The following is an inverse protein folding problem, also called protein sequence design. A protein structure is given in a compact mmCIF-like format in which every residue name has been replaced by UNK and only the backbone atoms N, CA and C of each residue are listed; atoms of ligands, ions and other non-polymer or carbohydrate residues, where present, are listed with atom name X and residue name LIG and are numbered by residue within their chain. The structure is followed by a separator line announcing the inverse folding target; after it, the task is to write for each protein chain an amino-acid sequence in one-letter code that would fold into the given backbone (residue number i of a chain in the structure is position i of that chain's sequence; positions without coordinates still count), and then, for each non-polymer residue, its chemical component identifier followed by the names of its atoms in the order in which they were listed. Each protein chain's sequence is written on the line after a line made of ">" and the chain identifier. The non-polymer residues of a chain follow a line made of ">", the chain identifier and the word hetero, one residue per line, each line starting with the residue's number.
data_IF_838662341783
#
_entry.id   IF_838662341783
#
_cell.length_a   1.000
_cell.length_b   1.000
_cell.length_c   1.000
_cell.angle_alpha   90.00
_cell.angle_beta   90.00
_cell.angle_gamma   90.00
#
_symmetry.space_group_name_H-M   'P 1'
#
loop_
_entity.id
_entity.type
_entity.pdbx_description
1 polymer ?
#
# COMPACT_ATOMS: atom_id res chain seq x y z
N UNK A 1 13.95 68.96 -3.80
CA UNK A 1 13.09 68.21 -3.87
C UNK A 1 13.26 66.71 -4.38
N UNK A 2 13.36 66.07 -3.50
CA UNK A 2 14.07 64.40 -3.67
C UNK A 2 12.79 63.63 -2.88
N UNK A 3 12.16 63.28 -3.74
CA UNK A 3 10.81 62.35 -3.66
C UNK A 3 10.98 60.89 -3.13
N UNK A 4 11.20 59.96 -2.49
CA UNK A 4 11.12 58.63 -2.32
C UNK A 4 10.22 58.10 -2.44
N UNK A 5 10.34 57.51 -3.52
CA UNK A 5 9.36 56.71 -3.93
C UNK A 5 9.17 55.23 -3.17
N UNK A 6 8.01 54.80 -2.30
CA UNK A 6 8.27 53.85 -1.18
C UNK A 6 7.76 52.69 -2.35
N UNK A 7 8.59 51.96 -2.58
CA UNK A 7 8.37 50.74 -3.73
C UNK A 7 7.70 49.64 -2.36
N UNK A 8 6.03 49.35 -2.86
CA UNK A 8 5.61 48.81 -2.32
C UNK A 8 5.88 47.13 -3.21
N UNK A 9 6.42 46.44 -1.87
CA UNK A 9 6.79 44.94 -2.14
C UNK A 9 5.26 44.60 -2.52
N UNK A 10 5.03 44.23 -3.52
CA UNK A 10 4.62 42.70 -3.80
C UNK A 10 4.35 41.87 -2.63
N UNK A 11 3.32 41.73 -1.99
CA UNK A 11 3.26 40.26 -0.98
C UNK A 11 2.82 39.29 -2.11
N UNK A 12 3.81 38.48 -2.61
CA UNK A 12 3.80 37.05 -3.69
C UNK A 12 2.59 36.75 -2.47
N UNK A 13 1.25 36.21 -2.61
CA UNK A 13 0.08 35.67 -2.34
C UNK A 13 0.68 34.07 -2.47
N UNK A 14 1.62 33.78 -2.07
CA UNK A 14 1.79 32.16 -2.47
C UNK A 14 1.35 31.74 -1.43
N UNK A 15 0.00 31.76 -1.26
CA UNK A 15 -1.21 30.97 -1.16
C UNK A 15 -1.32 29.20 -1.99
N UNK A 16 -0.16 29.01 -2.14
CA UNK A 16 -0.07 27.79 -2.73
C UNK A 16 -0.29 26.86 -1.79
N UNK A 17 -0.91 25.69 -1.68
CA UNK A 17 -1.16 24.81 -0.11
C UNK A 17 0.24 23.86 -0.41
N UNK A 18 1.01 24.30 0.44
CA UNK A 18 2.16 23.94 0.90
C UNK A 18 2.53 22.44 0.32
N UNK A 19 2.47 21.52 -0.23
CA UNK A 19 2.48 20.05 -0.87
C UNK A 19 3.27 19.14 0.05
N UNK A 20 2.66 18.15 0.45
CA UNK A 20 3.48 17.72 1.76
C UNK A 20 5.17 17.06 0.63
N UNK A 21 5.85 16.99 1.35
CA UNK A 21 7.22 16.38 1.15
C UNK A 21 7.28 14.63 1.06
N UNK A 22 7.13 13.84 0.07
CA UNK A 22 6.67 12.30 -0.02
C UNK A 22 7.92 11.59 -0.22
N UNK A 23 7.97 11.04 0.67
CA UNK A 23 9.03 10.47 0.71
C UNK A 23 9.38 8.65 0.35
N UNK A 24 9.70 7.64 -0.89
CA UNK A 24 9.55 6.04 -0.73
C UNK A 24 10.23 6.02 0.04
N UNK A 25 10.05 4.82 0.31
CA UNK A 25 11.14 3.76 1.59
C UNK A 25 10.68 2.60 1.62
N UNK A 26 11.72 1.82 1.50
CA UNK A 26 11.66 -0.18 2.07
C UNK A 26 12.27 -0.24 3.05
N UNK A 27 12.60 1.08 4.16
CA UNK A 27 13.20 0.61 5.59
C UNK A 27 11.48 -0.19 6.22
N UNK A 28 11.40 -1.02 7.48
CA UNK A 28 13.22 -1.65 7.52
C UNK A 28 14.19 -2.54 6.97
N UNK A 29 13.38 -3.05 5.81
CA UNK A 29 14.21 -3.79 4.93
C UNK A 29 15.56 -3.39 4.42
N UNK A 30 15.43 -2.44 3.75
CA UNK A 30 16.64 -1.57 3.76
C UNK A 30 17.01 -0.38 4.13
N UNK A 31 17.92 0.24 4.74
CA UNK A 31 18.20 1.44 5.26
C UNK A 31 18.46 2.22 3.79
N UNK A 32 18.22 3.04 4.12
CA UNK A 32 18.42 4.34 3.13
C UNK A 32 19.82 5.32 3.68
N UNK A 33 19.91 6.10 3.30
CA UNK A 33 21.24 7.14 3.27
C UNK A 33 21.61 8.03 4.82
N UNK A 34 19.81 8.61 4.90
CA UNK A 34 20.24 9.22 6.26
C UNK A 34 18.45 9.54 7.18
N UNK A 35 18.55 9.35 8.21
CA UNK A 35 17.30 9.28 8.69
C UNK A 35 16.25 10.55 8.64
N UNK A 36 15.29 10.99 8.53
CA UNK A 36 14.34 11.76 8.11
C UNK A 36 12.54 11.78 9.35
N UNK A 37 12.58 12.96 9.56
CA UNK A 37 10.95 13.38 10.22
C UNK A 37 9.62 12.44 9.03
N UNK A 38 8.91 11.94 9.72
CA UNK A 38 7.44 11.70 9.23
C UNK A 38 6.36 12.24 9.82
N UNK A 39 5.40 12.61 9.40
CA UNK A 39 3.91 12.83 10.43
C UNK A 39 2.86 11.77 9.52
N UNK A 40 2.94 11.95 8.77
CA UNK A 40 2.10 10.52 7.92
C UNK A 40 2.83 9.44 7.37
N UNK A 41 2.06 8.47 7.44
CA UNK A 41 2.87 7.16 6.23
C UNK A 41 1.48 6.99 5.59
N UNK A 42 1.92 6.47 4.32
CA UNK A 42 1.21 5.74 3.74
C UNK A 42 1.54 4.39 3.32
N UNK A 43 1.37 3.11 3.84
CA UNK A 43 1.83 1.67 4.27
C UNK A 43 0.50 1.05 2.73
N UNK A 44 1.63 0.75 1.59
CA UNK A 44 0.88 0.30 0.52
C UNK A 44 1.84 -1.38 0.76
N UNK A 45 0.34 -2.43 1.02
CA UNK A 45 0.66 -3.66 1.06
C UNK A 45 0.29 -4.35 -0.57
N UNK A 46 0.65 -5.52 -0.11
CA UNK A 46 0.48 -6.49 -1.73
C UNK A 46 0.62 -7.94 -0.74
N UNK A 47 -0.58 -8.83 -1.70
CA UNK A 47 -0.59 -9.87 -1.44
C UNK A 47 0.88 -10.52 -1.20
N UNK A 48 0.71 -11.18 -0.07
CA UNK A 48 2.43 -11.69 -0.22
C UNK A 48 2.86 -12.63 -1.23
N UNK A 49 2.13 -13.69 -1.66
CA UNK A 49 2.63 -14.70 -2.71
C UNK A 49 3.04 -14.16 -3.91
N UNK A 50 1.79 -13.46 -4.36
CA UNK A 50 2.44 -12.33 -5.82
C UNK A 50 3.76 -11.08 -5.26
N UNK A 51 3.50 -10.80 -4.40
CA UNK A 51 4.55 -9.85 -3.60
C UNK A 51 6.42 -11.13 -4.01
N UNK A 52 6.18 -12.30 -3.13
CA UNK A 52 7.35 -12.87 -3.17
C UNK A 52 7.66 -13.42 -4.60
N UNK A 53 6.58 -14.10 -5.53
CA UNK A 53 6.79 -14.58 -6.78
C UNK A 53 7.64 -13.14 -7.98
N UNK A 54 7.02 -12.17 -7.60
CA UNK A 54 7.15 -10.48 -8.23
C UNK A 54 9.01 -10.39 -7.65
N UNK A 55 9.29 -10.90 -6.37
CA UNK A 55 10.87 -10.67 -5.94
C UNK A 55 11.82 -11.69 -6.35
N UNK A 56 11.19 -13.13 -6.95
CA UNK A 56 11.90 -14.12 -7.44
C UNK A 56 11.85 -13.34 -8.56
N UNK A 57 11.14 -13.10 -9.54
CA UNK A 57 11.35 -12.71 -10.97
C UNK A 57 12.06 -11.45 -11.23
N UNK A 58 12.30 -10.21 -9.88
CA UNK A 58 13.11 -9.55 -10.07
C UNK A 58 14.33 -10.01 -9.74
N UNK A 59 14.41 -10.83 -9.24
CA UNK A 59 16.36 -11.23 -8.39
C UNK A 59 16.51 -12.13 -9.46
N UNK A 60 15.93 -12.94 -10.18
CA UNK A 60 16.43 -14.02 -11.52
C UNK A 60 16.68 -13.04 -12.65
N UNK A 61 16.07 -12.22 -13.30
CA UNK A 61 15.99 -10.90 -14.63
C UNK A 61 17.01 -10.12 -13.91
N UNK A 62 17.09 -9.45 -12.97
CA UNK A 62 17.65 -7.80 -12.57
C UNK A 62 16.09 -7.00 -13.21
N UNK A 63 15.28 -7.25 -13.62
CA UNK A 63 13.99 -6.33 -14.03
C UNK A 63 12.74 -6.71 -13.19
N UNK A 64 12.10 -5.55 -13.16
CA UNK A 64 10.66 -6.03 -12.81
C UNK A 64 9.56 -6.07 -14.32
N UNK A 65 9.99 -6.08 -15.08
CA UNK A 65 9.52 -5.97 -16.39
C UNK A 65 9.78 -7.11 -16.87
N UNK A 66 10.61 -8.20 -16.84
CA UNK A 66 9.58 -9.76 -17.29
C UNK A 66 9.68 -10.33 -16.16
N UNK A 67 9.16 -11.89 -17.38
CA UNK A 67 8.91 -12.89 -15.99
C UNK A 67 9.21 -14.65 -16.62
N UNK A 68 9.90 -14.75 -15.83
CA UNK A 68 10.64 -16.40 -16.07
C UNK A 68 9.55 -17.49 -16.64
N UNK A 69 10.58 -17.75 -17.56
CA UNK A 69 9.55 -19.32 -18.34
C UNK A 69 9.58 -20.36 -17.16
N UNK A 70 8.03 -21.38 -17.23
CA UNK A 70 8.03 -22.03 -15.87
C UNK A 70 9.07 -22.87 -15.79
N UNK A 71 9.55 -23.06 -16.70
CA UNK A 71 11.12 -24.71 -16.89
C UNK A 71 11.93 -23.76 -15.84
N UNK A 72 12.18 -22.89 -15.65
CA UNK A 72 13.15 -22.10 -14.65
C UNK A 72 12.48 -22.38 -13.04
N UNK A 73 11.37 -22.21 -12.97
CA UNK A 73 10.79 -22.64 -11.95
C UNK A 73 10.53 -23.91 -11.60
N UNK A 74 10.88 -24.96 -12.37
CA UNK A 74 10.63 -26.20 -12.29
C UNK A 74 12.07 -26.50 -12.15
N UNK A 75 13.11 -26.21 -12.56
CA UNK A 75 14.52 -26.53 -12.72
C UNK A 75 14.94 -25.82 -11.02
N UNK A 76 14.43 -24.66 -10.35
CA UNK A 76 14.99 -24.26 -9.44
C UNK A 76 13.53 -24.16 -8.53
N UNK A 77 12.83 -24.93 -8.37
CA UNK A 77 11.98 -25.53 -6.98
C UNK A 77 12.38 -25.17 -5.94
N UNK A 78 13.12 -25.89 -5.46
CA UNK A 78 13.85 -25.68 -3.75
C UNK A 78 14.25 -24.49 -3.78
N UNK A 79 14.95 -23.70 -4.41
CA UNK A 79 15.83 -22.57 -4.24
C UNK A 79 14.54 -21.65 -4.15
N UNK A 80 13.62 -21.45 -4.91
CA UNK A 80 12.25 -20.83 -4.43
C UNK A 80 11.24 -20.93 -3.40
N UNK A 81 11.08 -22.17 -2.91
CA UNK A 81 10.70 -22.37 -1.80
C UNK A 81 11.41 -21.89 -0.59
N UNK A 82 12.65 -21.99 -0.66
CA UNK A 82 13.97 -21.68 0.27
C UNK A 82 13.64 -20.13 0.54
N UNK A 83 13.42 -19.25 -0.86
CA UNK A 83 13.12 -17.79 -0.69
C UNK A 83 11.96 -17.69 -0.05
N UNK A 84 10.80 -18.41 -0.70
CA UNK A 84 9.18 -18.00 -0.42
C UNK A 84 9.27 -17.95 1.03
N UNK A 85 9.98 -18.87 1.89
CA UNK A 85 10.38 -19.28 3.18
C UNK A 85 10.73 -17.95 4.18
N UNK A 86 11.75 -17.62 3.72
CA UNK A 86 12.52 -16.45 4.25
C UNK A 86 11.69 -15.15 3.47
N UNK A 87 10.97 -14.81 2.36
CA UNK A 87 10.49 -13.31 2.10
C UNK A 87 9.08 -13.84 3.00
N UNK A 88 8.51 -14.60 3.50
CA UNK A 88 7.26 -14.50 4.11
C UNK A 88 7.46 -14.15 5.78
N UNK A 89 8.45 -14.24 6.41
CA UNK A 89 9.10 -13.85 7.36
C UNK A 89 9.55 -12.02 7.64
N UNK A 90 10.40 -11.98 6.66
CA UNK A 90 10.73 -10.58 6.06
C UNK A 90 9.16 -9.63 5.97
N UNK A 91 7.97 -10.15 4.94
CA UNK A 91 7.01 -9.50 4.86
C UNK A 91 6.02 -9.17 6.33
N UNK A 92 6.31 -10.56 6.51
CA UNK A 92 5.70 -10.16 8.23
C UNK A 92 5.73 -8.90 9.13
N UNK A 93 7.17 -9.26 9.05
CA UNK A 93 8.34 -8.43 10.11
C UNK A 93 7.99 -7.07 9.80
N UNK A 94 7.80 -6.56 8.13
CA UNK A 94 8.08 -5.15 7.86
C UNK A 94 6.93 -4.37 8.07
N UNK A 95 5.82 -5.29 7.87
CA UNK A 95 4.42 -4.49 8.24
C UNK A 95 4.09 -4.85 9.65
N UNK A 96 4.40 -5.47 10.46
CA UNK A 96 4.62 -5.31 11.78
C UNK A 96 5.21 -4.48 12.18
N UNK A 97 6.57 -3.96 11.72
CA UNK A 97 7.01 -2.56 12.27
C UNK A 97 6.73 -1.38 12.16
N UNK A 98 6.02 -1.21 11.09
CA UNK A 98 5.30 0.05 11.02
C UNK A 98 4.02 0.12 11.15
N UNK A 99 3.35 -0.73 11.74
CA UNK A 99 1.66 -0.68 12.65
C UNK A 99 2.69 -0.65 14.24
N UNK A 100 3.29 -1.05 14.76
CA UNK A 100 3.84 -1.24 15.84
C UNK A 100 4.53 0.29 15.99
N UNK A 101 5.09 0.89 15.21
CA UNK A 101 5.77 2.22 15.10
C UNK A 101 4.21 3.16 14.91
N UNK A 102 2.93 2.90 14.25
CA UNK A 102 1.98 3.76 14.24
C UNK A 102 1.37 3.69 15.44
N UNK A 103 1.01 2.99 16.19
CA UNK A 103 0.73 3.02 17.47
C UNK A 103 1.79 3.47 18.95
N UNK A 104 2.84 3.25 18.51
CA UNK A 104 3.57 3.21 20.28
C UNK A 104 4.28 5.23 19.81
N UNK A 105 4.56 5.50 18.84
CA UNK A 105 4.58 7.12 18.41
C UNK A 105 3.53 7.81 17.87
N UNK A 106 2.12 6.88 17.65
CA UNK A 106 1.28 7.96 17.54
C UNK A 106 1.21 8.31 15.86
N UNK A 107 2.27 7.55 15.28
CA UNK A 107 2.54 7.78 13.46
C UNK A 107 1.23 7.85 12.75
N UNK A 108 0.87 9.05 12.28
CA UNK A 108 -0.61 8.85 11.51
C UNK A 108 -0.57 7.62 10.44
N UNK A 109 -1.31 6.78 10.21
CA UNK A 109 -1.18 5.71 9.02
C UNK A 109 -2.35 5.46 8.15
N UNK A 110 -2.32 5.45 6.89
CA UNK A 110 -2.92 4.97 6.13
C UNK A 110 -2.25 3.82 5.82
N UNK A 111 -3.41 2.55 5.28
CA UNK A 111 -2.88 1.38 5.27
C UNK A 111 -4.00 1.23 4.05
N UNK A 112 -3.12 0.72 2.66
CA UNK A 112 -3.71 0.54 1.79
C UNK A 112 -3.28 -0.56 0.98
N UNK A 113 -4.36 -1.16 0.22
CA UNK A 113 -3.90 -2.68 -0.64
C UNK A 113 -3.84 -2.13 -2.18
N UNK A 114 -2.64 -3.09 -2.45
CA UNK A 114 -2.09 -2.91 -4.13
C UNK A 114 -3.30 -3.39 -4.97
N UNK A 115 -4.05 -4.51 -4.79
CA UNK A 115 -5.57 -5.22 -5.13
C UNK A 115 -6.36 -3.83 -5.02
N UNK A 116 -6.43 -3.09 -3.88
CA UNK A 116 -7.73 -2.67 -3.83
C UNK A 116 -7.21 -1.24 -5.08
N UNK A 117 -6.00 -0.82 -4.89
CA UNK A 117 -5.23 0.53 -5.99
C UNK A 117 -5.93 -0.07 -7.22
N UNK A 118 -5.66 -1.12 -7.41
CA UNK A 118 -5.82 -2.07 -9.16
C UNK A 118 -6.94 -2.25 -9.71
N UNK A 119 -8.47 -2.41 -8.63
CA UNK A 119 -9.75 -2.65 -8.75
C UNK A 119 -10.20 -1.21 -8.84
N UNK A 120 -9.93 -0.18 -8.04
CA UNK A 120 -10.52 0.91 -8.06
C UNK A 120 -9.59 2.30 -8.08
N UNK A 121 -8.39 2.37 -8.75
CA UNK A 121 -7.47 3.38 -8.65
C UNK A 121 -8.00 4.92 -8.53
N UNK A 122 -9.07 5.77 -9.18
CA UNK A 122 -9.59 7.01 -9.13
C UNK A 122 -9.93 6.67 -7.27
N UNK A 123 -10.51 5.51 -7.24
CA UNK A 123 -10.95 5.75 -5.92
C UNK A 123 -9.92 5.80 -4.53
N UNK A 124 -9.43 4.80 -4.72
CA UNK A 124 -8.11 5.01 -3.79
C UNK A 124 -7.17 5.54 -3.54
N UNK A 125 -6.96 6.35 -5.48
CA UNK A 125 -5.87 7.54 -5.11
C UNK A 125 -6.07 8.74 -4.66
N UNK A 126 -7.42 8.78 -4.64
CA UNK A 126 -8.40 9.90 -4.23
C UNK A 126 -8.72 10.57 -2.56
N UNK A 127 -8.61 8.80 -1.83
CA UNK A 127 -7.83 8.50 -0.14
C UNK A 127 -7.22 8.56 -0.03
N UNK A 128 -5.90 8.32 -0.93
CA UNK A 128 -4.53 8.77 -0.62
C UNK A 128 -4.43 10.55 -0.28
N UNK A 129 -5.15 10.86 -1.54
CA UNK A 129 -4.96 12.48 -1.69
C UNK A 129 -5.49 13.54 -0.52
N UNK A 130 -6.40 12.94 0.16
CA UNK A 130 -7.55 13.16 1.35
C UNK A 130 -6.39 12.89 2.15
N UNK A 131 -6.06 11.87 2.68
CA UNK A 131 -4.75 11.45 3.55
C UNK A 131 -4.23 12.35 3.78
N UNK A 132 -3.06 12.52 3.11
CA UNK A 132 -1.93 13.17 2.46
C UNK A 132 -2.27 14.98 3.18
N UNK A 133 -2.98 15.88 2.52
CA UNK A 133 -3.61 16.35 2.73
C UNK A 133 -4.46 16.94 3.87
N UNK A 134 -5.13 16.18 4.39
CA UNK A 134 -5.90 16.48 5.68
C UNK A 134 -4.78 17.48 7.00
N UNK A 135 -3.49 16.53 6.53
CA UNK A 135 -2.71 16.81 7.80
C UNK A 135 -1.36 17.70 7.69
N UNK A 136 -1.11 18.81 6.21
CA UNK A 136 -0.94 19.81 5.98
C UNK A 136 -1.18 21.20 6.12
N UNK A 137 -2.10 21.54 7.07
CA UNK A 137 -2.61 22.91 7.35
C UNK A 137 -3.93 22.52 7.48
N UNK A 138 -4.65 21.71 7.97
CA UNK A 138 -6.14 21.67 9.24
C UNK A 138 -7.30 22.31 7.95
N UNK A 139 -6.99 21.39 6.59
CA UNK A 139 -7.77 21.96 5.63
C UNK A 139 -9.32 20.98 5.72
N UNK A 140 -10.16 21.87 6.21
CA UNK A 140 -11.38 21.21 6.61
C UNK A 140 -11.72 20.05 5.34
N UNK A 141 -12.40 18.80 6.28
CA UNK A 141 -12.72 17.72 5.34
C UNK A 141 -13.63 18.12 3.37
N UNK A 142 -13.95 19.03 3.50
CA UNK A 142 -14.60 19.55 2.39
C UNK A 142 -14.14 20.79 2.01
N UNK A 143 -13.02 20.90 2.03
CA UNK A 143 -12.12 22.45 1.09
C UNK A 143 -11.52 21.54 0.46
N UNK A 144 -10.86 20.55 0.39
CA UNK A 144 -9.96 19.25 -0.39
C UNK A 144 -10.31 19.17 -1.35
N UNK A 145 -11.54 19.03 -1.55
CA UNK A 145 -11.94 19.02 -3.26
C UNK A 145 -12.98 19.44 -3.89
N UNK A 146 -13.12 20.64 -3.25
CA UNK A 146 -14.51 21.70 -3.49
C UNK A 146 -14.51 21.69 -5.26
N UNK A 147 -13.41 22.16 -6.01
CA UNK A 147 -13.63 22.52 -6.85
C UNK A 147 -13.05 20.95 -8.25
N UNK A 148 -13.39 19.96 -7.16
CA UNK A 148 -12.97 18.12 -7.97
C UNK A 148 -11.39 18.43 -8.46
N UNK A 149 -10.75 19.37 -8.03
CA UNK A 149 -9.10 19.46 -8.81
C UNK A 149 -8.41 18.16 -8.38
N UNK A 150 -8.54 17.09 -7.80
CA UNK A 150 -7.03 16.03 -7.41
C UNK A 150 -8.20 14.64 -7.84
N UNK A 151 -9.51 15.24 -8.31
CA UNK A 151 -10.34 13.93 -8.92
C UNK A 151 -10.05 14.39 -10.09
N UNK A 152 -10.00 15.61 -10.90
CA UNK A 152 -9.37 15.98 -12.25
C UNK A 152 -7.97 15.31 -13.12
N UNK A 153 -7.01 15.37 -11.51
CA UNK A 153 -6.03 15.39 -11.79
C UNK A 153 -5.79 13.85 -11.98
N UNK A 154 -6.06 12.92 -10.79
CA UNK A 154 -6.43 11.09 -11.36
C UNK A 154 -6.81 11.08 -12.06
N UNK A 155 -7.87 11.63 -12.67
CA UNK A 155 -8.58 11.30 -14.32
C UNK A 155 -7.77 11.40 -15.20
N UNK A 156 -7.16 12.94 -15.63
CA UNK A 156 -6.40 13.27 -16.33
C UNK A 156 -4.92 12.15 -16.25
N UNK A 157 -4.19 11.80 -15.11
CA UNK A 157 -3.35 10.72 -15.09
C UNK A 157 -3.85 9.05 -15.42
N UNK A 158 -5.20 9.12 -15.67
CA UNK A 158 -5.83 7.49 -15.86
C UNK A 158 -6.14 7.75 -17.26
N UNK A 159 -5.95 9.24 -18.08
CA UNK A 159 -6.34 9.35 -19.45
C UNK A 159 -8.27 9.16 -19.54
N UNK A 160 -8.44 9.31 -18.43
CA UNK A 160 -10.24 8.91 -18.63
C UNK A 160 -11.03 10.60 -18.96
N UNK A 161 -11.63 10.59 -19.79
CA UNK A 161 -12.83 11.80 -20.54
C UNK A 161 -12.92 12.27 -19.34
N UNK A 162 -12.91 13.73 -19.42
CA UNK A 162 -13.09 14.77 -18.38
C UNK A 162 -14.90 15.42 -18.83
N UNK A 163 -15.17 13.97 -18.40
CA UNK A 163 -16.80 14.05 -19.05
C UNK A 163 -17.73 14.93 -18.20
N UNK A 164 -17.57 16.02 -18.17
CA UNK A 164 -18.74 17.21 -17.44
C UNK A 164 -18.44 16.87 -15.75
N UNK A 165 -17.78 17.53 -15.14
CA UNK A 165 -17.95 18.58 -14.27
C UNK A 165 -18.41 20.17 -14.49
N UNK A 166 -19.23 20.50 -15.57
CA UNK A 166 -20.11 21.91 -15.75
C UNK A 166 -21.78 21.26 -15.40
N UNK A 167 -21.81 20.92 -14.83
CA UNK A 167 -23.35 21.37 -13.70
C UNK A 167 -23.48 22.24 -13.53
N UNK A 168 -23.57 23.22 -14.33
CA UNK A 168 -24.24 24.59 -14.20
C UNK A 168 -25.23 24.35 -13.36
N UNK A 169 -25.75 24.00 -12.08
CA UNK A 169 -27.40 23.93 -11.97
C UNK A 169 -28.17 25.06 -11.77
N UNK A 170 -27.69 26.16 -12.90
CA UNK A 170 -28.62 27.31 -13.16
C UNK A 170 -29.11 27.67 -14.99
N UNK A 171 -30.12 26.61 -15.05
CA UNK A 171 -31.16 27.10 -15.46
C UNK A 171 -32.06 25.96 -16.04
N UNK A 172 -33.22 26.42 -15.80
CA UNK A 172 -34.45 25.35 -15.45
C UNK A 172 -34.90 26.20 -17.25
N UNK A 173 -34.96 25.04 -18.18
CA UNK A 173 -35.62 25.39 -19.15
C UNK A 173 -36.56 24.07 -19.86
N UNK A 174 -38.01 24.05 -19.48
CA UNK A 174 -38.22 22.74 -20.05
C UNK A 174 -38.91 23.22 -21.38
N UNK A 175 -37.92 22.21 -22.77
CA UNK A 175 -38.57 21.71 -23.52
C UNK A 175 -38.25 20.30 -24.05
N UNK A 176 -39.13 19.87 -24.18
CA UNK A 176 -38.68 18.37 -24.38
C UNK A 176 -38.20 17.87 -26.19
N UNK A 177 -37.30 17.11 -26.09
CA UNK A 177 -37.11 16.57 -27.54
C UNK A 177 -36.35 14.87 -27.02
N UNK A 178 -37.46 13.85 -27.36
CA UNK A 178 -36.74 12.81 -27.24
C UNK A 178 -36.27 12.05 -28.20
N UNK A 179 -34.41 11.97 -27.95
CA UNK A 179 -33.81 11.55 -28.50
C UNK A 179 -33.05 10.15 -28.05
N UNK A 180 -33.52 9.39 -28.56
CA UNK A 180 -32.76 7.42 -27.93
C UNK A 180 -31.09 7.80 -28.77
N UNK A 181 -30.33 7.63 -27.34
CA UNK A 181 -29.12 7.78 -27.81
C UNK A 181 -29.10 6.64 -26.74
N UNK A 182 -28.43 5.14 -27.54
CA UNK A 182 -28.38 4.09 -27.24
C UNK A 182 -27.05 4.28 -26.14
N UNK A 183 -27.19 3.45 -25.17
CA UNK A 183 -26.65 3.61 -23.78
C UNK A 183 -25.62 2.05 -24.17
N UNK A 184 -24.31 2.50 -25.15
CA UNK A 184 -23.60 1.30 -25.44
C UNK A 184 -22.11 2.18 -24.27
N UNK A 185 -22.41 2.18 -23.17
CA UNK A 185 -21.27 2.68 -22.26
C UNK A 185 -20.05 1.51 -22.22
N UNK A 186 -19.35 1.29 -22.78
CA UNK A 186 -18.34 0.62 -23.24
C UNK A 186 -17.60 1.00 -21.63
N UNK A 187 -17.26 0.15 -20.43
CA UNK A 187 -16.31 0.67 -19.85
C UNK A 187 -14.74 0.79 -20.65
N UNK A 188 -14.28 1.91 -21.13
CA UNK A 188 -13.32 2.16 -21.49
C UNK A 188 -12.06 2.23 -20.78
N UNK A 189 -11.03 1.34 -20.98
CA UNK A 189 -10.07 1.02 -20.39
C UNK A 189 -9.57 2.05 -20.16
N UNK A 190 -8.74 2.53 -18.66
CA UNK A 190 -7.74 3.15 -17.95
C UNK A 190 -6.49 3.58 -18.53
N UNK A 191 -6.13 4.61 -19.74
CA UNK A 191 -5.19 4.51 -20.10
C UNK A 191 -4.19 4.95 -19.69
N UNK A 192 -3.21 4.24 -18.62
CA UNK A 192 -2.41 4.44 -18.00
C UNK A 192 -0.68 4.88 -18.51
N UNK A 193 -0.87 4.99 -20.05
CA UNK A 193 0.52 5.49 -20.82
C UNK A 193 1.31 6.63 -20.39
N UNK A 194 0.13 7.60 -19.44
CA UNK A 194 0.53 8.58 -19.31
C UNK A 194 1.02 8.88 -17.81
N UNK A 195 1.43 7.95 -17.65
CA UNK A 195 1.67 7.70 -15.53
C UNK A 195 3.47 7.44 -15.79
N UNK A 196 4.25 7.81 -16.87
CA UNK A 196 6.00 7.47 -16.51
C UNK A 196 6.16 6.18 -17.15
N UNK A 197 7.19 5.83 -17.15
CA UNK A 197 7.47 4.09 -17.68
C UNK A 197 6.82 3.57 -17.36
N UNK A 198 6.00 3.44 -16.38
CA UNK A 198 5.26 1.99 -16.24
C UNK A 198 4.21 1.83 -16.72
N UNK A 199 3.88 0.42 -17.23
CA UNK A 199 2.61 0.25 -18.05
C UNK A 199 2.50 -1.41 -17.30
N UNK A 200 1.37 -0.65 -17.01
CA UNK A 200 0.29 -2.16 -15.71
C UNK A 200 0.46 -3.01 -17.05
N UNK A 201 0.64 -4.18 -16.67
CA UNK A 201 0.54 -5.64 -17.40
C UNK A 201 -1.10 -5.88 -18.03
N UNK A 202 -1.93 -5.17 -17.47
CA UNK A 202 -3.24 -5.51 -17.69
C UNK A 202 -3.79 -4.37 -18.67
N UNK A 203 -3.94 -3.81 -19.51
CA UNK A 203 -4.51 -3.05 -20.47
C UNK A 203 -5.75 -3.65 -21.29
N UNK A 204 -5.40 -4.90 -21.07
CA UNK A 204 -6.58 -5.94 -22.55
C UNK A 204 -7.89 -6.23 -21.28
N UNK A 205 -9.06 -5.18 -22.16
CA UNK A 205 -10.41 -5.08 -21.72
C UNK A 205 -11.15 -6.18 -20.74
N UNK A 206 -11.86 -5.11 -19.97
CA UNK A 206 -13.28 -5.39 -18.91
C UNK A 206 -13.21 -6.44 -18.24
N UNK A 207 -12.38 -7.38 -18.41
CA UNK A 207 -12.75 -8.72 -17.33
C UNK A 207 -11.05 -9.17 -16.57
N UNK A 208 -10.43 -8.63 -17.00
CA UNK A 208 -9.33 -9.21 -16.62
C UNK A 208 -8.72 -8.66 -15.17
N UNK A 209 -9.26 -7.50 -14.31
CA UNK A 209 -8.83 -7.05 -13.30
C UNK A 209 -8.00 -7.96 -11.82
N UNK A 210 -9.02 -8.78 -12.25
CA UNK A 210 -9.50 -9.74 -11.16
C UNK A 210 -8.54 -11.10 -11.54
N UNK A 211 -7.88 -11.61 -12.68
CA UNK A 211 -7.28 -12.37 -13.39
C UNK A 211 -5.36 -12.32 -12.71
N UNK A 212 -5.18 -10.86 -11.89
CA UNK A 212 -4.03 -10.62 -11.63
C UNK A 212 -4.14 -10.68 -9.83
N UNK A 213 -4.93 -10.83 -9.62
CA UNK A 213 -4.88 -11.20 -7.79
C UNK A 213 -4.69 -12.57 -7.20
N UNK A 214 -3.38 -12.84 -6.56
CA UNK A 214 -3.36 -14.62 -6.41
C UNK A 214 -3.06 -15.26 -7.46
N UNK A 215 -2.30 -14.85 -8.41
CA UNK A 215 -1.68 -15.06 -9.71
C UNK A 215 -1.05 -16.48 -9.73
N UNK A 216 -0.18 -16.24 -8.43
CA UNK A 216 0.84 -17.00 -8.18
C UNK A 216 0.54 -18.58 -7.56
N UNK A 217 -0.60 -18.17 -6.72
CA UNK A 217 -1.39 -19.59 -6.09
C UNK A 217 -1.93 -20.12 -7.46
N UNK A 218 -2.79 -19.92 -8.44
CA UNK A 218 -3.50 -20.04 -9.56
C UNK A 218 -2.66 -21.08 -10.13
N UNK A 219 -1.17 -20.53 -10.12
CA UNK A 219 -0.22 -20.78 -11.18
C UNK A 219 0.36 -21.98 -10.28
N UNK A 220 0.36 -22.35 -9.13
CA UNK A 220 0.93 -23.73 -8.26
C UNK A 220 2.34 -23.31 -7.84
N UNK A 221 1.94 -22.16 -7.99
CA UNK A 221 3.80 -21.47 -7.48
C UNK A 221 4.73 -22.18 -6.27
N UNK A 222 3.81 -22.40 -4.86
CA UNK A 222 4.15 -23.40 -3.97
C UNK A 222 3.57 -24.24 -3.68
N UNK A 223 4.40 -24.64 -2.86
CA UNK A 223 3.92 -26.54 -2.00
C UNK A 223 2.77 -26.12 -1.00
N UNK A 224 2.34 -27.40 -0.37
CA UNK A 224 1.58 -27.19 0.23
C UNK A 224 2.15 -26.78 1.80
N UNK A 225 3.20 -27.57 1.80
CA UNK A 225 4.20 -27.46 2.67
C UNK A 225 4.53 -25.79 3.24
N UNK A 226 5.16 -25.39 2.07
CA UNK A 226 5.62 -23.65 1.74
C UNK A 226 3.93 -23.22 2.25
N UNK A 227 2.86 -22.64 1.98
CA UNK A 227 1.95 -22.26 2.01
C UNK A 227 1.37 -22.31 3.68
N UNK A 228 1.37 -24.16 4.21
CA UNK A 228 1.18 -24.23 5.34
C UNK A 228 2.17 -23.23 6.43
N UNK A 229 3.75 -23.35 5.91
CA UNK A 229 4.78 -22.97 6.96
C UNK A 229 4.34 -21.24 6.78
N UNK A 230 4.43 -20.84 5.42
CA UNK A 230 3.63 -19.18 5.77
C UNK A 230 2.50 -18.66 6.65
N UNK A 231 1.58 -19.63 6.74
CA UNK A 231 0.36 -19.56 7.76
C UNK A 231 1.13 -19.73 9.13
N UNK A 232 1.49 -20.55 9.48
CA UNK A 232 1.93 -20.94 10.83
C UNK A 232 3.06 -19.74 10.97
N UNK A 233 3.59 -19.01 10.38
CA UNK A 233 4.17 -18.15 10.78
C UNK A 233 3.89 -16.95 11.27
N UNK A 234 2.68 -16.51 10.34
CA UNK A 234 1.63 -15.15 10.29
C UNK A 234 1.08 -15.91 12.01
N UNK A 235 0.20 -16.81 12.21
CA UNK A 235 -0.10 -17.28 13.64
C UNK A 235 0.56 -16.99 14.46
N UNK A 236 2.01 -17.90 14.62
CA UNK A 236 2.68 -17.48 15.48
C UNK A 236 3.02 -16.14 15.58
N UNK A 237 3.07 -15.06 14.92
CA UNK A 237 3.63 -13.76 15.30
C UNK A 237 2.42 -13.26 15.98
N UNK A 238 0.95 -13.79 15.38
CA UNK A 238 -0.34 -13.25 16.15
C UNK A 238 -0.01 -13.66 17.68
N UNK A 239 -0.03 -14.66 17.62
CA UNK A 239 0.30 -14.99 19.44
C UNK A 239 1.79 -14.54 19.62
N UNK A 240 2.79 -14.05 19.53
CA UNK A 240 4.04 -13.37 20.26
C UNK A 240 3.27 -12.10 20.45
N UNK A 241 2.70 -11.63 19.70
CA UNK A 241 1.90 -9.94 20.15
C UNK A 241 1.44 -9.94 21.09
N UNK A 242 0.06 -11.10 20.75
CA UNK A 242 -1.20 -11.00 21.91
C UNK A 242 -0.18 -11.27 23.30
N UNK A 243 0.81 -12.06 23.44
CA UNK A 243 1.18 -12.19 24.55
C UNK A 243 2.13 -11.28 25.21
N UNK A 244 3.07 -10.72 24.25
CA UNK A 244 3.54 -9.14 24.76
C UNK A 244 2.63 -8.02 25.34
N UNK A 245 1.39 -8.15 24.99
CA UNK A 245 0.14 -7.37 25.04
C UNK A 245 -0.59 -7.66 26.35
N UNK A 246 -0.64 -9.01 26.57
CA UNK A 246 -1.36 -9.36 27.96
C UNK A 246 -0.48 -9.51 28.87
N UNK A 247 0.80 -9.96 28.72
CA UNK A 247 2.18 -10.27 29.60
C UNK A 247 2.90 -8.69 30.53
N UNK A 248 2.06 -8.12 29.50
CA UNK A 248 2.43 -6.38 30.34
C UNK A 248 1.55 -5.76 31.42
N UNK A 249 0.33 -6.69 31.42
CA UNK A 249 -0.98 -6.37 32.55
C UNK A 249 -1.17 -7.28 32.97
N UNK A 250 -0.69 -7.04 34.63
CA UNK A 250 -0.48 -7.91 35.83
C UNK A 250 -2.02 -8.49 35.96
N UNK A 251 -2.84 -9.12 34.98
CA UNK A 251 -4.30 -9.19 35.59
C UNK A 251 -4.25 -11.04 34.56
N UNK A 252 -4.32 -12.32 35.38
CA UNK A 252 -3.88 -13.74 34.61
C UNK A 252 -5.51 -13.83 34.58
N UNK A 253 -6.56 -13.49 35.20
CA UNK A 253 -7.63 -14.05 35.46
C UNK A 253 -9.08 -13.98 34.57
N UNK A 254 -8.72 -12.47 34.02
CA UNK A 254 -9.73 -12.03 32.81
C UNK A 254 -9.18 -12.61 31.28
N UNK A 255 -8.52 -13.76 31.45
CA UNK A 255 -7.54 -14.12 29.80
C UNK A 255 -8.74 -15.13 29.18
N UNK A 256 -9.63 -15.78 30.21
CA UNK A 256 -10.46 -17.11 29.48
C UNK A 256 -11.88 -16.99 28.94
N UNK A 257 -12.14 -15.53 28.13
CA UNK A 257 -13.71 -15.57 27.80
C UNK A 257 -13.60 -14.86 26.91
N UNK A 258 -12.69 -13.96 26.45
CA UNK A 258 -12.43 -13.17 25.24
C UNK A 258 -11.52 -14.13 23.99
N UNK A 259 -11.74 -15.06 24.01
CA UNK A 259 -11.26 -16.09 22.96
C UNK A 259 -11.41 -16.20 21.69
N UNK A 260 -10.39 -16.21 20.91
CA UNK A 260 -9.82 -16.41 19.67
C UNK A 260 -10.11 -14.85 18.52
N UNK A 261 -10.93 -14.11 18.80
CA UNK A 261 -11.39 -13.38 18.16
C UNK A 261 -10.46 -11.94 18.32
N UNK A 262 -9.65 -11.62 19.39
CA UNK A 262 -9.24 -10.74 19.17
C UNK A 262 -7.71 -10.99 19.10
N UNK A 263 -7.14 -12.60 18.81
CA UNK A 263 -6.20 -13.33 18.30
C UNK A 263 -6.00 -13.02 16.78
N UNK A 264 -7.04 -12.86 15.84
CA UNK A 264 -6.98 -12.54 14.35
C UNK A 264 -6.83 -11.25 14.02
N UNK A 265 -7.03 -10.24 14.72
CA UNK A 265 -6.84 -8.52 14.99
C UNK A 265 -4.50 -8.80 14.83
N UNK A 266 -4.40 -9.51 15.40
CA UNK A 266 -2.83 -9.70 15.29
C UNK A 266 -2.33 -10.45 14.31
N UNK A 267 -2.97 -11.21 13.40
CA UNK A 267 -2.77 -12.21 12.11
C UNK A 267 -2.47 -11.24 10.71
N UNK A 268 -1.26 -10.98 10.19
CA UNK A 268 -0.99 -10.00 9.44
C UNK A 268 -1.52 -10.51 7.82
N UNK A 269 -2.06 -11.68 7.86
CA UNK A 269 -2.53 -12.32 7.14
C UNK A 269 -3.84 -12.14 6.59
N UNK A 270 -4.80 -12.30 7.96
CA UNK A 270 -5.94 -12.15 8.27
C UNK A 270 -6.56 -10.58 8.01
N UNK A 271 -5.56 -9.89 8.65
CA UNK A 271 -5.65 -8.52 9.22
C UNK A 271 -6.06 -7.91 7.15
N UNK A 272 -5.26 -8.18 6.44
CA UNK A 272 -4.79 -7.51 5.32
C UNK A 272 -5.94 -8.49 3.96
N UNK A 273 -6.89 -9.73 4.36
CA UNK A 273 -7.19 -10.29 3.66
C UNK A 273 -7.12 -11.40 3.01
N UNK A 274 -5.48 -11.64 3.10
CA UNK A 274 -4.73 -12.69 2.24
C UNK A 274 -4.85 -14.05 3.21
N UNK A 275 -5.60 -14.34 4.01
CA UNK A 275 -5.30 -15.80 4.87
C UNK A 275 -6.29 -16.66 3.67
N UNK A 276 -5.58 -17.67 2.78
CA UNK A 276 -6.28 -18.66 2.10
C UNK A 276 -7.23 -19.64 2.59
N UNK A 277 -7.43 -20.28 4.09
CA UNK A 277 -7.82 -20.70 4.75
C UNK A 277 -9.02 -20.07 5.12
N UNK A 278 -8.95 -19.08 5.76
CA UNK A 278 -10.17 -18.41 6.66
C UNK A 278 -11.73 -17.27 5.87
N UNK A 279 -10.26 -16.92 4.57
CA UNK A 279 -11.02 -15.92 4.65
C UNK A 279 -11.28 -16.29 2.60
N UNK A 280 -10.17 -17.05 2.06
CA UNK A 280 -10.78 -18.01 0.72
C UNK A 280 -10.09 -16.87 -0.23
N UNK A 281 -9.12 -16.87 0.62
CA UNK A 281 -8.41 -16.08 -0.65
C UNK A 281 -7.42 -17.06 -1.80
N UNK A 282 -7.51 -16.49 -3.03
CA UNK A 282 -7.73 -14.99 -4.10
C UNK A 282 -9.22 -14.96 -4.51
N UNK A 283 -10.31 -15.69 -4.15
CA UNK A 283 -11.38 -16.00 -5.03
C UNK A 283 -12.18 -14.46 -3.74
N UNK A 284 -12.23 -14.67 -2.08
CA UNK A 284 -13.08 -13.72 -1.66
C UNK A 284 -12.76 -11.90 -2.80
N UNK A 285 -11.56 -11.50 -3.34
CA UNK A 285 -11.24 -10.50 -3.80
C UNK A 285 -12.37 -10.47 -5.46
N UNK A 286 -12.23 -11.91 -5.75
CA UNK A 286 -13.25 -11.66 -7.40
C UNK A 286 -14.45 -11.81 -6.62
N UNK A 287 -15.27 -12.37 -5.44
CA UNK A 287 -16.82 -11.97 -5.31
C UNK A 287 -16.96 -10.62 -4.31
N UNK A 288 -16.16 -10.09 -3.95
CA UNK A 288 -15.96 -8.64 -3.42
C UNK A 288 -16.47 -8.82 -2.14
N UNK A 289 -16.09 -10.26 -1.58
CA UNK A 289 -16.33 -10.34 0.05
C UNK A 289 -14.97 -10.32 0.61
N UNK A 290 -13.86 -9.54 -0.08
CA UNK A 290 -12.49 -9.28 0.72
C UNK A 290 -12.30 -8.24 1.77
N UNK A 291 -12.34 -8.92 3.05
CA UNK A 291 -12.33 -7.93 4.45
C UNK A 291 -11.89 -5.90 4.17
N UNK A 292 -12.52 -5.15 5.02
CA UNK A 292 -12.48 -3.95 4.65
C UNK A 292 -11.50 -4.26 5.92
N UNK A 293 -10.50 -3.27 5.19
CA UNK A 293 -9.25 -2.93 6.19
C UNK A 293 -9.41 -2.38 7.42
N UNK A 294 -9.75 -3.01 8.49
CA UNK A 294 -10.08 -2.33 9.67
C UNK A 294 -9.15 -1.29 10.30
N UNK A 295 -7.66 -1.10 9.87
CA UNK A 295 -6.58 -0.46 9.91
C UNK A 295 -6.73 1.37 9.88
N UNK A 296 -7.71 1.92 10.88
CA UNK A 296 -8.03 3.39 10.72
C UNK A 296 -6.73 3.54 12.25
N UNK A 297 -5.65 3.57 12.05
CA UNK A 297 -5.10 4.40 13.15
C UNK A 297 -5.83 6.02 13.04
N UNK A 298 -7.07 5.62 13.66
CA UNK A 298 -7.66 6.53 15.00
C UNK A 298 -7.43 6.47 15.62
N UNK A 299 -6.01 7.35 16.39
CA UNK A 299 -5.77 7.41 17.39
C UNK A 299 -7.16 7.23 18.62
N UNK A 300 -6.69 6.16 19.52
CA UNK A 300 -8.21 5.89 19.63
C UNK A 300 -8.71 6.55 21.15
N UNK A 301 -7.45 7.58 21.63
CA UNK A 301 -7.17 8.80 22.49
C UNK A 301 -8.68 9.74 22.25
N UNK A 302 -9.18 9.80 21.18
CA UNK A 302 -10.18 10.89 20.72
C UNK A 302 -11.79 10.28 20.95
N UNK A 303 -11.67 9.08 21.22
CA UNK A 303 -13.43 8.81 20.97
C UNK A 303 -13.82 8.45 21.81
N UNK A 304 -13.13 8.44 23.40
CA UNK A 304 -13.61 8.20 24.75
C UNK A 304 -13.28 9.53 25.35
N UNK A 305 -14.11 10.08 25.40
CA UNK A 305 -14.28 11.48 26.14
C UNK A 305 -13.85 11.62 27.48
N UNK A 306 -12.94 11.01 28.12
CA UNK A 306 -12.47 11.39 28.99
C UNK A 306 -10.84 12.16 29.06
N UNK A 307 -11.67 13.34 28.97
CA UNK A 307 -10.92 15.08 29.59
C UNK A 307 -9.27 14.20 30.11
N UNK A 308 -8.57 13.90 29.47
CA UNK A 308 -7.34 14.07 30.26
C UNK A 308 -7.03 15.86 30.13
N UNK A 309 -6.93 16.39 31.00
CA UNK A 309 -6.99 17.91 31.55
C UNK A 309 -5.64 17.93 30.29
N UNK A 310 -5.46 18.13 29.13
CA UNK A 310 -4.86 19.10 28.50
C UNK A 310 -4.95 20.10 28.31
N UNK A 311 -3.62 20.90 28.56
CA UNK A 311 -2.90 22.18 28.69
C UNK A 311 -3.94 23.16 27.95
N UNK A 312 -4.00 24.10 28.40
CA UNK A 312 -5.04 25.14 27.54
C UNK A 312 -3.92 26.16 26.79
N UNK A 313 -2.92 25.76 26.49
CA UNK A 313 -2.06 26.16 24.90
C UNK A 313 -1.54 25.42 23.97
N UNK A 314 -2.01 26.24 23.00
CA UNK A 314 -2.42 25.20 21.61
C UNK A 314 -1.56 24.69 21.17
N UNK A 315 -1.89 24.10 19.77
CA UNK A 315 -1.12 23.85 18.96
C UNK A 315 -0.31 22.24 19.46
N UNK A 316 -1.56 21.04 19.07
CA UNK A 316 -1.33 19.63 19.49
C UNK A 316 0.17 19.15 17.93
N UNK A 317 1.17 19.57 18.32
CA UNK A 317 1.98 19.21 17.09
C UNK A 317 2.29 17.99 16.96
N UNK A 318 1.35 17.73 15.90
CA UNK A 318 2.01 15.92 15.30
C UNK A 318 2.41 15.45 15.60
N UNK A 319 2.40 14.14 15.88
CA UNK A 319 3.81 13.41 16.34
C UNK A 319 4.65 13.20 15.07
N UNK A 320 6.30 13.61 15.44
CA UNK A 320 7.23 13.53 14.25
C UNK A 320 7.98 11.93 14.55
N UNK A 321 8.17 10.97 13.97
CA UNK A 321 8.41 9.76 14.00
C UNK A 321 9.60 9.82 12.83
N UNK A 322 11.17 9.73 13.52
CA UNK A 322 12.14 9.36 12.63
C UNK A 322 12.19 8.19 12.14
N UNK A 323 12.51 8.28 10.58
CA UNK A 323 12.17 7.35 9.44
C UNK A 323 13.86 6.72 9.56
N UNK A 324 14.04 5.59 9.30
CA UNK A 324 15.99 5.10 9.08
C UNK A 324 16.45 5.34 10.35
N UNK A 325 15.87 5.18 11.12
CA UNK A 325 17.36 5.21 12.34
C UNK A 325 18.02 4.29 12.23
N UNK A 326 19.59 4.17 12.70
CA UNK A 326 21.04 3.02 12.16
C UNK A 326 20.98 1.70 12.48
N UNK A 327 19.85 1.46 13.78
CA UNK A 327 20.04 0.51 14.09
C UNK A 327 18.74 -1.02 14.06
N UNK A 328 17.87 -0.47 12.79
CA UNK A 328 17.09 -1.38 12.58
C UNK A 328 16.56 -1.72 11.04
N UNK A 329 17.52 -2.77 10.91
CA UNK A 329 17.48 -3.89 9.43
C UNK A 329 16.83 -4.79 9.52
N UNK A 330 15.94 -5.59 9.07
CA UNK A 330 15.12 -6.65 9.52
C UNK A 330 15.39 -7.45 8.90
N UNK A 331 16.16 -7.35 7.50
CA UNK A 331 16.97 -8.16 6.71
C UNK A 331 18.26 -8.18 7.51
N UNK A 332 19.19 -9.86 7.30
CA UNK A 332 20.48 -9.65 7.36
C UNK A 332 20.98 -8.92 6.24
N UNK A 333 22.56 -8.11 6.33
CA UNK A 333 23.33 -8.28 5.24
C UNK A 333 23.93 -9.67 4.72
N UNK A 334 23.71 -10.68 5.21
CA UNK A 334 24.52 -12.04 4.48
C UNK A 334 23.04 -12.97 4.18
N UNK A 335 21.84 -12.40 4.39
CA UNK A 335 20.62 -13.26 3.75
C UNK A 335 20.49 -13.77 2.54
N UNK A 336 21.02 -15.06 1.92
CA UNK A 336 21.29 -15.90 0.92
C UNK A 336 19.79 -16.26 0.30
N UNK A 337 18.48 -15.20 0.24
CA UNK A 337 17.22 -14.79 -0.40
C UNK A 337 17.25 -13.49 -0.28
N UNK A 338 17.85 -12.29 -0.12
CA UNK A 338 18.58 -11.16 -0.24
C UNK A 338 19.33 -10.61 -1.58
N UNK A 339 20.49 -9.58 -0.72
CA UNK A 339 21.52 -9.19 -2.07
C UNK A 339 22.24 -10.14 -2.58
N UNK A 340 22.15 -11.68 -1.65
CA UNK A 340 23.15 -13.04 -2.19
C UNK A 340 22.15 -13.33 -3.33
N UNK A 341 20.93 -13.18 -3.85
CA UNK A 341 20.30 -13.45 -4.62
C UNK A 341 20.70 -13.30 -6.39
N UNK A 342 21.64 -12.01 -6.08
CA UNK A 342 22.45 -11.35 -7.63
C UNK A 342 23.55 -12.10 -7.62
N UNK A 343 24.19 -12.71 -7.06
CA UNK A 343 25.29 -13.58 -6.82
C UNK A 343 25.24 -14.72 -7.35
N UNK A 344 24.14 -15.30 -6.73
CA UNK A 344 23.31 -16.53 -7.17
C UNK A 344 23.03 -16.63 -8.84
N UNK A 345 22.32 -15.40 -9.09
CA UNK A 345 21.64 -15.56 -10.61
C UNK A 345 22.95 -15.44 -11.42
N UNK A 346 24.09 -14.71 -10.94
CA UNK A 346 25.39 -14.55 -11.78
C UNK A 346 26.26 -15.82 -12.23
N UNK A 347 25.71 -16.76 -11.03
CA UNK A 347 26.49 -18.33 -11.05
C UNK A 347 25.76 -19.10 -11.73
N UNK A 348 24.41 -19.27 -11.71
CA UNK A 348 23.52 -19.93 -13.06
C UNK A 348 23.41 -19.53 -14.28
N UNK A 349 23.73 -18.11 -14.84
CA UNK A 349 24.28 -17.72 -15.96
C UNK A 349 25.23 -17.25 -16.14
N UNK A 350 25.78 -16.97 -17.77
CA UNK A 350 27.10 -16.49 -17.53
C UNK A 350 27.04 -14.80 -17.81
N UNK A 351 27.27 -14.36 -16.27
CA UNK A 351 27.46 -13.47 -15.90
C UNK A 351 26.41 -12.07 -16.28
N UNK A 352 24.82 -12.77 -16.70
CA UNK A 352 23.74 -11.87 -17.56
C UNK A 352 24.33 -12.13 -19.40
N UNK A 353 24.84 -12.69 -19.51
CA UNK A 353 25.34 -12.60 -20.87
C UNK A 353 24.18 -13.46 -21.44
N UNK A 354 23.70 -14.84 -20.72
CA UNK A 354 22.96 -15.32 -21.34
C UNK A 354 21.85 -15.29 -20.07
N UNK A 355 20.83 -14.23 -20.09
CA UNK A 355 19.61 -14.66 -18.78
C UNK A 355 19.10 -15.70 -18.73
N UNK A 356 18.22 -15.97 -17.63
CA UNK A 356 17.08 -16.91 -17.79
C UNK A 356 15.84 -16.67 -18.46
N UNK A 357 15.82 -17.82 -19.25
CA UNK A 357 14.74 -17.98 -20.26
C UNK A 357 13.63 -16.78 -19.53
N UNK A 358 12.93 -16.57 -20.64
CA UNK A 358 11.24 -15.39 -20.34
C UNK A 358 10.40 -15.31 -20.79
N UNK A 359 9.13 -14.88 -20.47
CA UNK A 359 7.85 -15.10 -21.49
C UNK A 359 7.76 -13.93 -22.11
N UNK A 360 7.65 -14.02 -23.85
CA UNK A 360 7.35 -12.31 -24.50
C UNK A 360 6.46 -12.03 -23.86
N UNK A 361 6.47 -10.57 -24.27
CA UNK A 361 5.63 -9.67 -23.59
C UNK A 361 4.74 -9.00 -24.78
#
# INVERSE_FOLDING_TARGET
>A
GAGRGEGQRRRDDDSSPLLPFVVKTHYPERRGPFPYPARSCVLLIRNPYDAIDSYWNLCATNTHTRTLCESVYLQYQDKFEQLARGEIDTWLNFHRWWMDKAEEEGLRMLVMRYEDLIMDTEGTMLEVMKFLLTDAGGCPEGALDKDGFWRRRIRHALGLPQDWINGDSSSGSPNGGSSNVSAGHGVGGTCTSRLGSYRPRHHQSGTSKLVSVGKSLRKVRYSDETLRYMHERAERMAEERWKERRGGAGKAEAASLLEDEDRDEYNPLKQFGYNIDSQNFPENFAQGKCPQIFWRSTCKRDMNGTHSKASKTGESAAAVVKVNAPRVEIRPPYDPHGRAMTNWRKGETEDDTRPFPTLER
#
